data_IF_841512636951
#
_entry.id   IF_841512636951
#
_cell.length_a   1.000
_cell.length_b   1.000
_cell.length_c   1.000
_cell.angle_alpha   90.00
_cell.angle_beta   90.00
_cell.angle_gamma   90.00
#
_symmetry.space_group_name_H-M   'P 1'
#
loop_
_entity.id
_entity.type
_entity.pdbx_description
1 polymer ?
#
# COMPACT_ATOMS: atom_id res chain seq x y z
N UNK A 1 1.92 4.83 -3.79
CA UNK A 1 1.52 6.38 -4.17
C UNK A 1 0.18 6.09 -4.18
N UNK A 2 -0.70 6.99 -4.51
CA UNK A 2 -1.99 7.47 -4.86
C UNK A 2 -2.53 6.69 -6.01
N UNK A 3 -3.27 6.25 -5.55
CA UNK A 3 -4.13 4.96 -6.89
C UNK A 3 -4.10 5.77 -7.77
N UNK A 4 -4.08 5.41 -9.36
CA UNK A 4 -3.95 6.45 -10.69
C UNK A 4 -5.65 6.39 -11.20
N UNK A 5 -5.78 5.44 -11.11
CA UNK A 5 -7.55 5.17 -11.78
C UNK A 5 -8.33 6.47 -11.18
N UNK A 6 -8.30 6.74 -9.88
CA UNK A 6 -9.30 7.76 -9.08
C UNK A 6 -9.09 9.01 -9.87
N UNK A 7 -7.45 8.82 -10.43
CA UNK A 7 -7.27 10.56 -10.88
C UNK A 7 -7.85 11.15 -12.50
N UNK A 8 -8.22 12.12 -12.63
CA UNK A 8 -8.60 12.66 -13.90
C UNK A 8 -7.82 12.70 -15.53
N UNK A 9 -6.26 12.56 -14.22
CA UNK A 9 -5.47 12.05 -15.83
C UNK A 9 -4.30 11.28 -14.52
N UNK A 10 -4.16 10.13 -15.16
CA UNK A 10 -3.29 8.97 -14.68
C UNK A 10 -1.80 9.27 -14.99
N UNK A 11 -1.42 9.83 -16.00
CA UNK A 11 -0.13 10.33 -16.55
C UNK A 11 0.74 11.58 -15.65
N UNK A 12 -0.05 12.18 -15.19
CA UNK A 12 0.17 13.41 -14.47
C UNK A 12 0.17 12.50 -13.22
N UNK A 13 1.69 12.90 -12.59
CA UNK A 13 1.73 12.30 -11.54
C UNK A 13 1.51 12.97 -9.82
N UNK A 14 0.77 14.40 -10.45
CA UNK A 14 0.80 15.34 -9.62
C UNK A 14 -0.64 15.28 -9.27
N UNK A 15 -1.52 15.34 -10.41
CA UNK A 15 -2.70 15.08 -10.39
C UNK A 15 -3.64 14.30 -9.38
N UNK A 16 -3.50 13.47 -9.19
CA UNK A 16 -3.62 12.26 -8.37
C UNK A 16 -3.74 12.91 -6.97
N UNK A 17 -2.40 13.67 -6.75
CA UNK A 17 -2.05 14.77 -5.24
C UNK A 17 -2.89 15.63 -5.08
N UNK A 18 -3.37 16.44 -6.36
CA UNK A 18 -3.88 17.68 -5.83
C UNK A 18 -5.43 17.56 -5.64
N UNK A 19 -5.93 16.26 -6.47
CA UNK A 19 -7.74 16.26 -6.05
C UNK A 19 -7.53 14.93 -5.03
N UNK A 20 -6.58 14.02 -4.77
CA UNK A 20 -7.08 13.49 -3.18
C UNK A 20 -7.48 14.63 -2.21
N UNK A 21 -5.94 16.02 -2.35
CA UNK A 21 -6.12 17.04 -1.10
C UNK A 21 -7.32 17.61 -1.24
N UNK A 22 -7.69 18.28 -2.60
CA UNK A 22 -9.12 19.05 -2.54
C UNK A 22 -10.49 18.00 -2.33
N UNK A 23 -10.13 16.69 -2.18
CA UNK A 23 -11.48 15.39 -2.28
C UNK A 23 -10.89 15.92 -0.32
N UNK A 24 -10.06 15.56 0.09
CA UNK A 24 -10.11 15.61 1.54
C UNK A 24 -10.42 16.88 2.08
N UNK A 25 -10.05 18.15 1.78
CA UNK A 25 -10.56 19.55 2.28
C UNK A 25 -11.77 19.77 1.89
N UNK A 26 -12.52 19.20 1.26
CA UNK A 26 -14.02 19.51 1.03
C UNK A 26 -14.65 18.54 1.64
N UNK A 27 -14.48 17.62 2.00
CA UNK A 27 -15.07 17.19 3.27
C UNK A 27 -14.82 17.39 4.52
N UNK A 28 -13.68 18.02 4.76
CA UNK A 28 -13.21 18.65 6.02
C UNK A 28 -14.43 20.16 5.71
N UNK A 29 -14.11 20.68 5.10
CA UNK A 29 -15.05 21.94 4.91
C UNK A 29 -17.07 21.69 5.04
N UNK A 30 -17.21 20.75 5.02
CA UNK A 30 -18.77 20.11 5.51
C UNK A 30 -18.80 19.51 6.53
N UNK A 31 -17.70 19.38 7.64
CA UNK A 31 -17.74 18.78 8.50
C UNK A 31 -17.67 17.15 8.68
N UNK A 32 -17.36 16.44 7.50
CA UNK A 32 -16.66 15.49 7.68
C UNK A 32 -15.59 14.87 7.54
N UNK A 33 -15.30 13.96 8.33
CA UNK A 33 -13.49 13.32 8.83
C UNK A 33 -13.15 12.38 7.87
N UNK A 34 -12.26 12.10 7.03
CA UNK A 34 -11.53 11.14 6.18
C UNK A 34 -10.47 10.27 7.11
N UNK A 35 -11.12 8.36 6.68
CA UNK A 35 -10.88 7.87 7.67
C UNK A 35 -9.83 7.36 6.10
N UNK A 36 -8.58 6.43 6.08
CA UNK A 36 -7.83 5.53 5.13
C UNK A 36 -7.86 4.49 5.61
N UNK A 37 -7.98 3.41 4.62
CA UNK A 37 -7.52 2.02 4.73
C UNK A 37 -5.91 1.87 4.06
N UNK A 38 -5.54 1.24 5.46
CA UNK A 38 -4.27 1.19 4.97
C UNK A 38 -3.75 -0.43 4.81
N UNK A 39 -3.29 -0.63 3.84
CA UNK A 39 -2.84 -2.37 3.81
C UNK A 39 -0.97 -2.34 3.94
N UNK A 40 -0.83 -2.58 5.53
CA UNK A 40 0.62 -2.49 5.98
C UNK A 40 0.75 -4.20 5.91
N UNK A 41 -0.07 -5.13 5.93
CA UNK A 41 0.24 -6.64 6.56
C UNK A 41 0.46 -7.25 5.25
N UNK A 42 0.44 -6.97 4.25
CA UNK A 42 1.19 -8.17 2.52
C UNK A 42 1.16 -6.61 1.51
N UNK A 43 2.40 -7.62 0.52
CA UNK A 43 2.61 -6.82 -0.62
C UNK A 43 1.92 -7.61 -1.69
N UNK A 44 1.44 -7.26 -2.92
CA UNK A 44 0.70 -8.04 -4.23
C UNK A 44 1.22 -9.23 -4.53
N UNK A 45 2.91 -8.49 -4.65
CA UNK A 45 4.33 -9.92 -5.54
C UNK A 45 6.06 -9.50 -4.56
N UNK A 46 5.71 -10.55 -4.16
CA UNK A 46 7.34 -10.31 -2.97
C UNK A 46 8.51 -10.38 -3.90
N UNK A 47 8.50 -10.93 -5.14
CA UNK A 47 9.58 -11.36 -5.86
C UNK A 47 9.74 -9.73 -6.83
N UNK A 48 8.85 -9.05 -7.11
CA UNK A 48 8.68 -7.80 -7.76
C UNK A 48 8.81 -6.22 -6.40
N UNK A 49 8.83 -6.71 -5.29
CA UNK A 49 8.48 -5.83 -4.48
C UNK A 49 9.86 -5.22 -4.58
N UNK A 50 9.48 -3.72 -4.18
CA UNK A 50 11.10 -2.90 -3.57
C UNK A 50 11.74 -3.20 -1.98
N UNK A 51 10.99 -3.72 -1.64
CA UNK A 51 11.69 -4.17 -0.32
C UNK A 51 12.96 -5.82 -0.25
N UNK A 52 11.88 -6.54 -1.38
CA UNK A 52 12.69 -8.09 -1.21
C UNK A 52 13.67 -7.39 -2.54
N UNK A 53 14.00 -6.29 -3.13
CA UNK A 53 14.75 -6.02 -4.43
C UNK A 53 15.65 -5.69 -3.40
N UNK A 54 15.53 -4.69 -2.48
CA UNK A 54 16.23 -4.31 -1.59
C UNK A 54 17.02 -4.87 -0.39
N UNK A 55 16.36 -5.80 0.10
CA UNK A 55 17.03 -6.47 1.07
C UNK A 55 15.79 -7.73 1.32
N UNK A 56 16.67 -8.76 0.27
CA UNK A 56 15.92 -9.84 0.61
C UNK A 56 15.42 -11.08 1.78
N UNK A 57 14.51 -11.14 1.85
CA UNK A 57 14.84 -12.18 2.83
C UNK A 57 14.29 -11.67 4.45
N UNK A 58 13.87 -10.30 4.28
CA UNK A 58 14.02 -9.28 5.32
C UNK A 58 12.58 -8.98 5.96
N UNK A 59 12.35 -8.42 4.92
CA UNK A 59 10.73 -7.79 5.02
C UNK A 59 9.85 -8.56 5.17
N UNK A 60 9.54 -10.05 5.07
CA UNK A 60 8.66 -10.98 4.82
C UNK A 60 8.68 -12.23 6.09
N UNK A 61 7.75 -12.54 6.38
CA UNK A 61 7.92 -13.57 7.26
C UNK A 61 8.21 -14.97 6.49
N UNK A 62 8.53 -15.80 6.88
CA UNK A 62 9.22 -17.33 6.74
C UNK A 62 9.12 -18.06 8.16
N UNK A 63 8.66 -19.67 7.68
CA UNK A 63 8.56 -20.35 8.85
C UNK A 63 9.80 -20.93 8.77
N UNK A 64 9.54 -21.95 10.13
CA UNK A 64 11.43 -22.68 10.56
C UNK A 64 11.81 -23.34 9.40
N UNK A 65 10.84 -23.92 8.47
CA UNK A 65 11.39 -24.56 7.09
C UNK A 65 11.61 -23.90 6.52
N UNK A 66 11.50 -22.41 6.48
CA UNK A 66 11.93 -21.06 5.07
C UNK A 66 11.43 -20.96 4.30
N UNK A 67 9.71 -21.34 4.12
CA UNK A 67 8.64 -21.18 3.28
C UNK A 67 8.51 -19.79 4.10
N UNK A 68 7.70 -19.11 2.90
CA UNK A 68 6.71 -17.90 3.70
C UNK A 68 5.61 -18.18 3.98
N UNK A 69 5.34 -17.31 5.41
CA UNK A 69 3.95 -17.10 5.48
C UNK A 69 2.94 -16.54 5.21
N UNK A 70 1.27 -17.09 5.07
CA UNK A 70 0.64 -17.15 4.26
C UNK A 70 -0.70 -16.20 5.18
N UNK A 71 -0.51 -16.15 6.50
CA UNK A 71 -1.39 -15.64 8.00
C UNK A 71 -2.76 -14.69 7.45
N UNK A 72 -1.92 -13.76 6.04
CA UNK A 72 -3.07 -12.63 5.06
C UNK A 72 -4.00 -13.15 3.86
N UNK A 73 -3.25 -14.37 3.90
CA UNK A 73 -4.08 -15.38 2.71
C UNK A 73 -4.06 -14.71 1.19
N UNK A 74 -2.89 -14.05 0.97
CA UNK A 74 -2.60 -13.07 -0.21
C UNK A 74 -1.32 -13.22 -0.38
N UNK A 75 -0.51 -14.60 0.03
CA UNK A 75 0.58 -15.28 0.00
C UNK A 75 1.88 -14.70 0.20
N UNK A 76 1.64 -13.80 1.33
CA UNK A 76 2.77 -12.86 2.01
C UNK A 76 2.24 -12.11 3.04
N UNK A 77 3.03 -12.33 4.36
CA UNK A 77 2.98 -11.33 5.62
C UNK A 77 3.76 -10.74 5.66
N UNK A 78 3.99 -9.09 5.81
CA UNK A 78 4.76 -8.19 6.49
C UNK A 78 5.15 -8.51 7.71
N UNK A 79 7.25 -8.89 8.09
CA UNK A 79 7.32 -8.88 8.96
C UNK A 79 7.14 -7.52 9.64
N UNK A 80 6.18 -7.44 10.39
CA UNK A 80 5.64 -6.02 11.39
C UNK A 80 6.26 -6.29 12.72
N UNK A 81 6.99 -7.28 13.15
CA UNK A 81 7.25 -7.57 14.80
C UNK A 81 8.52 -8.53 14.73
#
# INVERSE_FOLDING_TARGET
>A
TLEGSYASDPKDPYCRVREFKKLVTTFHKNGMRVTLDVVFNHMYNVETSAFHRIVPYYYFRYNDSGFMSNGSYCGNDLSSC
#
